data_IF_457465492061
#
_entry.id   IF_457465492061
#
_cell.length_a   1.000
_cell.length_b   1.000
_cell.length_c   1.000
_cell.angle_alpha   90.00
_cell.angle_beta   90.00
_cell.angle_gamma   90.00
#
_symmetry.space_group_name_H-M   'P 1'
#
loop_
_entity.id
_entity.type
_entity.pdbx_description
1 polymer ?
#
# COMPACT_ATOMS: atom_id res chain seq x y z
N UNK A 1 6.60 -2.22 16.97
CA UNK A 1 7.74 -2.81 17.19
C UNK A 1 8.76 -2.73 17.34
N UNK A 2 9.56 -2.83 18.64
CA UNK A 2 10.76 -2.36 18.33
C UNK A 2 12.02 -3.34 18.18
N UNK A 3 13.19 -3.32 18.51
CA UNK A 3 14.46 -4.45 17.60
C UNK A 3 14.29 -5.58 18.22
N UNK A 4 14.12 -6.33 19.73
CA UNK A 4 14.09 -7.09 20.53
C UNK A 4 12.80 -7.78 19.73
N UNK A 5 11.57 -7.22 20.04
CA UNK A 5 10.29 -7.79 19.81
C UNK A 5 10.68 -7.91 18.54
N UNK A 6 11.16 -7.56 17.18
CA UNK A 6 11.47 -7.82 15.66
C UNK A 6 11.82 -9.55 15.69
N UNK A 7 13.16 -9.21 16.71
CA UNK A 7 14.41 -10.70 16.62
C UNK A 7 13.59 -11.84 16.92
N UNK A 8 12.87 -11.64 18.07
CA UNK A 8 12.15 -12.58 18.69
C UNK A 8 10.65 -13.27 17.96
N UNK A 9 10.05 -12.47 16.99
CA UNK A 9 9.32 -12.49 16.28
C UNK A 9 9.43 -13.42 15.00
N UNK A 10 11.07 -12.94 14.50
CA UNK A 10 11.49 -13.72 13.19
C UNK A 10 12.05 -15.39 14.25
N UNK A 11 12.58 -15.54 15.13
CA UNK A 11 12.89 -16.49 15.94
C UNK A 11 11.96 -17.86 16.28
N UNK A 12 10.70 -17.44 15.88
CA UNK A 12 9.43 -17.92 15.99
C UNK A 12 9.08 -18.26 14.78
N UNK A 13 9.53 -17.88 13.74
CA UNK A 13 9.53 -18.85 12.50
C UNK A 13 9.76 -19.78 12.09
N UNK A 14 8.46 -20.82 11.45
CA UNK A 14 8.98 -22.35 11.49
C UNK A 14 10.29 -22.35 10.45
N UNK A 15 10.25 -21.57 9.30
CA UNK A 15 11.56 -21.82 8.53
C UNK A 15 12.78 -21.16 8.70
N UNK A 16 13.08 -20.80 10.07
CA UNK A 16 14.63 -20.04 10.54
C UNK A 16 14.90 -21.08 11.31
N UNK A 17 16.54 -21.25 10.83
CA UNK A 17 17.54 -21.67 11.74
C UNK A 17 18.20 -20.71 12.29
N UNK A 18 18.78 -19.46 11.90
CA UNK A 18 19.38 -18.80 12.67
C UNK A 18 19.23 -17.60 12.25
N UNK A 19 19.33 -16.32 13.31
CA UNK A 19 19.32 -15.19 13.34
C UNK A 19 20.38 -14.13 13.72
N UNK A 20 20.82 -13.22 12.55
CA UNK A 20 21.80 -12.50 12.34
C UNK A 20 21.12 -11.38 13.39
N UNK A 21 21.63 -10.89 14.14
CA UNK A 21 21.24 -9.50 14.74
C UNK A 21 22.23 -8.47 14.13
N UNK A 22 21.08 -7.04 14.30
CA UNK A 22 22.14 -6.36 13.44
C UNK A 22 22.57 -6.22 12.27
N UNK A 23 22.01 -7.34 10.96
CA UNK A 23 22.35 -7.23 9.86
C UNK A 23 22.66 -5.85 9.05
N UNK A 24 23.30 -5.50 8.10
CA UNK A 24 23.92 -4.14 7.45
C UNK A 24 22.72 -4.00 6.89
N UNK A 25 22.59 -2.60 6.54
CA UNK A 25 21.74 -2.00 5.34
C UNK A 25 22.37 -2.93 3.96
N UNK A 26 23.22 -2.58 3.55
CA UNK A 26 23.84 -2.82 2.49
C UNK A 26 24.69 -4.82 2.70
N UNK A 27 24.73 -5.83 1.91
CA UNK A 27 24.84 -6.86 1.81
C UNK A 27 26.46 -6.54 1.19
N UNK A 28 27.51 -6.68 1.82
CA UNK A 28 28.73 -6.73 1.25
C UNK A 28 29.73 -8.08 0.80
N UNK A 29 30.65 -8.15 0.16
CA UNK A 29 31.41 -9.28 0.53
C UNK A 29 32.07 -9.88 1.91
N UNK A 30 32.20 -9.24 2.57
CA UNK A 30 32.74 -9.23 3.62
C UNK A 30 31.84 -9.73 5.06
N UNK A 31 30.24 -9.67 4.54
CA UNK A 31 29.56 -10.46 5.18
C UNK A 31 29.05 -11.92 4.62
N UNK A 32 28.81 -11.76 3.36
CA UNK A 32 28.58 -13.13 2.67
C UNK A 32 29.96 -13.76 3.07
N UNK A 33 30.66 -13.53 3.19
CA UNK A 33 32.17 -14.50 3.59
C UNK A 33 32.18 -15.46 5.14
N UNK A 34 32.04 -13.99 5.98
CA UNK A 34 31.61 -14.25 7.22
C UNK A 34 30.60 -15.07 7.32
N UNK A 35 29.61 -15.15 7.26
CA UNK A 35 28.61 -16.24 7.27
C UNK A 35 28.60 -17.23 6.08
N UNK A 36 29.04 -17.01 5.47
CA UNK A 36 28.73 -18.10 4.21
C UNK A 36 27.51 -18.36 3.69
N UNK A 37 27.24 -17.28 3.50
CA UNK A 37 25.89 -17.13 2.64
C UNK A 37 26.32 -17.55 1.11
N UNK A 38 25.46 -18.52 0.59
CA UNK A 38 25.50 -19.16 -0.82
C UNK A 38 24.63 -18.25 -1.58
N UNK A 39 23.72 -17.80 -1.22
CA UNK A 39 22.17 -16.94 -1.67
C UNK A 39 21.77 -15.81 -0.61
N UNK A 40 20.86 -14.70 -1.69
CA UNK A 40 20.63 -13.93 -0.57
C UNK A 40 18.91 -13.88 -1.45
N UNK A 41 18.14 -13.55 -0.39
CA UNK A 41 16.63 -14.38 -0.51
C UNK A 41 16.06 -12.77 0.00
N UNK A 42 15.59 -12.49 -1.60
CA UNK A 42 14.22 -11.23 -1.31
C UNK A 42 13.88 -10.73 -2.59
N UNK A 43 12.29 -9.84 -2.64
CA UNK A 43 11.45 -9.72 -3.75
C UNK A 43 12.32 -9.23 -5.06
N UNK A 44 11.86 -9.39 -6.00
CA UNK A 44 13.08 -9.24 -7.64
C UNK A 44 12.95 -7.23 -7.64
N UNK A 45 12.10 -6.95 -6.89
CA UNK A 45 12.35 -5.34 -7.12
C UNK A 45 13.26 -4.73 -6.73
N UNK A 46 14.11 -3.62 -7.53
CA UNK A 46 14.92 -2.97 -6.87
C UNK A 46 14.60 -2.18 -5.51
N UNK A 47 15.60 -2.47 -4.72
CA UNK A 47 15.30 -1.98 -3.62
C UNK A 47 16.27 -0.82 -3.00
N UNK A 48 15.36 0.56 -3.69
CA UNK A 48 16.40 2.21 -3.81
C UNK A 48 16.51 2.50 -2.34
N UNK A 49 17.77 2.98 -2.14
CA UNK A 49 18.00 3.50 -0.62
C UNK A 49 18.99 5.02 -1.15
N UNK A 50 18.88 5.78 -0.31
CA UNK A 50 19.82 7.28 -0.32
C UNK A 50 21.29 6.71 -0.91
N UNK A 51 21.94 6.97 -1.86
CA UNK A 51 23.05 6.64 -2.48
C UNK A 51 23.25 5.54 -3.32
N UNK A 52 22.26 4.38 -3.48
CA UNK A 52 21.64 2.96 -3.89
C UNK A 52 21.07 2.95 -4.53
N UNK A 53 21.17 2.67 -6.19
CA UNK A 53 19.96 2.07 -7.44
C UNK A 53 19.69 0.99 -6.40
N UNK A 54 20.27 0.30 -6.25
CA UNK A 54 19.70 -1.55 -5.63
C UNK A 54 20.31 -1.74 -4.18
N UNK A 55 20.23 -2.11 -3.17
CA UNK A 55 20.66 -2.40 -2.32
C UNK A 55 21.41 -3.87 -1.96
N UNK A 56 21.00 -4.59 -3.15
CA UNK A 56 21.29 -6.12 -3.82
C UNK A 56 21.92 -6.16 -4.74
N UNK A 57 22.18 -5.09 -5.18
CA UNK A 57 23.00 -4.89 -6.39
C UNK A 57 24.14 -5.80 -6.37
N UNK A 58 24.93 -5.84 -5.92
CA UNK A 58 26.02 -6.76 -5.46
C UNK A 58 25.57 -8.45 -5.48
N UNK A 59 24.97 -8.68 -4.63
CA UNK A 59 24.09 -10.00 -4.68
C UNK A 59 23.82 -10.51 -6.10
N UNK A 60 23.02 -9.53 -7.13
CA UNK A 60 23.08 -9.84 -8.15
C UNK A 60 24.11 -9.90 -9.02
N UNK A 61 24.67 -9.16 -8.78
CA UNK A 61 25.84 -8.97 -9.87
C UNK A 61 27.09 -10.48 -9.96
N UNK A 62 26.71 -11.02 -8.61
CA UNK A 62 27.50 -12.32 -8.67
C UNK A 62 26.81 -13.37 -8.69
N UNK A 63 25.58 -13.60 -9.17
CA UNK A 63 24.25 -14.52 -9.28
C UNK A 63 24.16 -15.24 -8.25
N UNK A 64 24.34 -14.64 -7.15
CA UNK A 64 24.11 -14.97 -5.91
C UNK A 64 22.47 -14.62 -4.90
N UNK A 65 21.59 -13.83 -5.96
CA UNK A 65 20.30 -13.03 -5.94
C UNK A 65 19.33 -14.21 -5.93
N UNK A 66 18.29 -15.12 -5.47
CA UNK A 66 17.23 -15.45 -5.17
C UNK A 66 15.84 -15.26 -4.96
N UNK A 67 15.23 -14.30 -6.35
CA UNK A 67 13.97 -13.87 -6.52
C UNK A 67 12.99 -14.63 -5.70
N UNK A 68 11.97 -13.67 -4.25
CA UNK A 68 10.60 -14.93 -3.99
C UNK A 68 9.90 -13.66 -4.61
N UNK A 69 8.40 -14.33 -3.80
CA UNK A 69 7.24 -13.83 -4.26
C UNK A 69 6.32 -13.01 -3.15
N UNK A 70 6.00 -11.66 -2.88
CA UNK A 70 5.45 -11.27 -2.55
C UNK A 70 4.21 -11.94 -2.11
N UNK A 71 2.98 -11.49 -0.82
CA UNK A 71 2.20 -12.51 -0.56
C UNK A 71 1.03 -11.57 -0.98
N UNK A 72 0.20 -11.43 -1.68
CA UNK A 72 -1.13 -10.07 -1.98
C UNK A 72 -1.72 -10.14 -0.59
N UNK A 73 -2.33 -9.01 -0.51
CA UNK A 73 -3.09 -8.61 0.48
C UNK A 73 -3.00 -8.77 1.74
N UNK A 74 -1.75 -8.51 1.93
CA UNK A 74 -0.88 -8.52 3.12
C UNK A 74 0.11 -8.14 2.98
N UNK A 75 0.61 -6.41 3.92
CA UNK A 75 2.02 -5.94 4.26
C UNK A 75 1.62 -5.71 5.90
N UNK A 76 2.70 -4.63 6.10
CA UNK A 76 2.98 -4.08 7.48
C UNK A 76 1.74 -2.71 7.62
N UNK A 77 1.84 -1.70 6.44
CA UNK A 77 0.86 -0.91 5.84
C UNK A 77 -0.32 -0.99 6.09
N UNK A 78 -0.74 -2.09 5.79
CA UNK A 78 -1.92 -2.43 5.18
C UNK A 78 -3.23 -3.62 6.79
N UNK A 79 -2.26 -3.91 7.54
CA UNK A 79 -2.34 -4.25 9.01
C UNK A 79 -2.57 -2.97 9.85
N UNK A 80 -1.62 -2.24 9.71
CA UNK A 80 -1.64 -0.68 9.91
C UNK A 80 -2.84 0.37 9.72
N UNK A 81 -3.22 0.33 8.36
CA UNK A 81 -4.45 1.00 7.84
C UNK A 81 -5.79 0.67 7.81
N UNK A 82 -5.95 -0.97 8.10
CA UNK A 82 -7.33 -1.36 8.61
C UNK A 82 -6.86 -1.20 10.21
N UNK A 83 -6.46 -1.14 11.11
CA UNK A 83 -6.38 -0.54 12.43
C UNK A 83 -6.86 1.12 12.51
N UNK A 84 -6.24 1.36 12.22
CA UNK A 84 -6.51 3.03 12.10
C UNK A 84 -7.60 3.28 11.19
N UNK A 85 -8.50 3.32 10.39
CA UNK A 85 -9.54 2.71 9.73
C UNK A 85 -10.89 2.22 11.02
N UNK A 86 -10.55 1.39 11.16
CA UNK A 86 -11.11 0.80 12.60
C UNK A 86 -11.26 2.32 13.72
N UNK A 87 -10.22 2.44 14.32
CA UNK A 87 -10.73 3.51 15.29
C UNK A 87 -11.34 4.87 14.83
N UNK A 88 -11.30 5.44 13.35
CA UNK A 88 -11.54 6.44 12.62
C UNK A 88 -13.23 6.57 12.34
N UNK A 89 -13.56 4.79 12.17
CA UNK A 89 -14.52 4.62 12.45
C UNK A 89 -15.67 4.45 13.14
N UNK A 90 -14.87 4.51 14.55
CA UNK A 90 -15.28 3.94 15.95
C UNK A 90 -15.81 2.67 16.08
N UNK A 91 -15.53 1.75 14.74
CA UNK A 91 -15.98 0.10 14.68
C UNK A 91 -15.47 -0.33 15.85
N UNK A 92 -14.48 -0.04 16.81
CA UNK A 92 -13.82 -0.28 18.24
C UNK A 92 -14.33 -0.43 19.26
N UNK A 93 -15.28 0.79 19.00
CA UNK A 93 -15.61 1.91 20.63
C UNK A 93 -16.56 1.03 21.44
N UNK A 94 -17.82 0.16 20.45
CA UNK A 94 -18.75 -0.39 21.43
C UNK A 94 -17.92 -1.93 22.64
N UNK A 95 -17.06 -2.27 21.72
CA UNK A 95 -16.41 -3.78 22.35
C UNK A 95 -15.09 -2.82 23.62
N UNK A 96 -14.73 -1.37 23.18
CA UNK A 96 -13.77 -1.19 24.31
C UNK A 96 -14.41 -0.39 25.36
N UNK A 97 -15.86 -0.24 25.35
CA UNK A 97 -16.71 0.44 26.15
C UNK A 97 -17.34 -0.79 27.15
N UNK A 98 -17.97 -1.84 26.42
CA UNK A 98 -17.83 -3.12 27.53
C UNK A 98 -16.73 -3.53 27.96
N UNK A 99 -15.71 -3.56 27.45
CA UNK A 99 -14.48 -3.82 27.84
C UNK A 99 -13.74 -2.66 29.63
N UNK A 100 -14.26 -1.73 29.54
CA UNK A 100 -14.33 -0.42 30.37
C UNK A 100 -13.14 0.71 29.68
N UNK A 101 -12.75 0.01 28.78
CA UNK A 101 -11.92 0.93 27.96
C UNK A 101 -11.97 2.15 27.03
N UNK A 102 -12.81 3.24 28.20
CA UNK A 102 -13.26 4.23 27.18
C UNK A 102 -12.18 5.20 27.21
N UNK A 103 -10.81 5.22 27.76
CA UNK A 103 -9.65 5.66 27.68
C UNK A 103 -8.79 5.45 26.03
N UNK A 104 -9.50 4.34 25.34
CA UNK A 104 -9.28 3.70 24.23
C UNK A 104 -9.85 4.34 22.84
N UNK A 105 -11.46 4.98 23.47
CA UNK A 105 -12.04 5.19 22.31
C UNK A 105 -11.66 6.31 21.53
N UNK A 106 -12.09 6.07 20.04
CA UNK A 106 -11.16 7.23 19.34
C UNK A 106 -12.32 8.52 19.81
N UNK A 107 -10.87 9.54 19.85
CA UNK A 107 -11.06 11.17 20.37
C UNK A 107 -11.35 11.49 18.49
N UNK A 108 -12.74 12.06 18.21
CA UNK A 108 -13.14 12.26 16.82
C UNK A 108 -12.03 12.62 15.71
N UNK A 109 -11.31 12.59 14.92
CA UNK A 109 -10.55 12.83 13.73
C UNK A 109 -11.08 13.56 13.10
N UNK A 110 -10.91 15.06 13.09
CA UNK A 110 -11.76 15.86 11.63
C UNK A 110 -10.89 15.13 10.36
N UNK A 111 -9.90 14.57 9.94
CA UNK A 111 -9.38 14.64 9.29
C UNK A 111 -10.45 13.94 7.80
N UNK A 112 -11.38 13.20 8.31
CA UNK A 112 -12.61 12.51 7.05
C UNK A 112 -13.77 13.68 6.86
N UNK A 113 -13.80 15.04 7.67
CA UNK A 113 -15.10 15.63 7.74
C UNK A 113 -14.53 16.06 6.01
N UNK A 114 -13.42 16.68 5.62
CA UNK A 114 -12.73 17.24 4.42
C UNK A 114 -13.27 16.64 3.39
N UNK A 115 -13.38 15.53 3.22
CA UNK A 115 -13.79 14.77 2.08
C UNK A 115 -15.59 14.88 1.78
N UNK A 116 -16.44 14.77 3.09
CA UNK A 116 -17.87 14.41 2.87
C UNK A 116 -17.92 16.53 2.68
N UNK A 117 -17.08 17.18 2.90
CA UNK A 117 -17.25 18.78 2.38
C UNK A 117 -17.71 18.94 0.97
N UNK A 118 -16.32 18.31 0.52
CA UNK A 118 -15.86 18.86 -0.63
C UNK A 118 -17.41 17.65 -1.72
N UNK A 119 -17.60 16.48 -1.69
CA UNK A 119 -18.62 15.55 -1.93
C UNK A 119 -20.21 16.42 -1.98
N UNK A 120 -20.43 16.73 -0.91
CA UNK A 120 -21.40 18.25 -0.67
C UNK A 120 -21.62 19.39 -1.22
N UNK A 121 -20.68 19.98 -1.75
CA UNK A 121 -20.49 20.87 -2.71
C UNK A 121 -20.58 20.83 -3.84
N UNK A 122 -20.34 19.62 -4.56
CA UNK A 122 -20.28 19.26 -5.51
C UNK A 122 -22.13 18.35 -6.52
N UNK A 123 -22.38 18.26 -5.21
CA UNK A 123 -23.90 17.84 -5.25
C UNK A 123 -24.54 19.35 -5.43
N UNK A 124 -24.53 20.11 -4.60
CA UNK A 124 -25.38 21.28 -4.34
C UNK A 124 -25.34 22.04 -5.55
N UNK A 125 -24.28 22.22 -6.51
CA UNK A 125 -24.47 23.03 -7.60
C UNK A 125 -25.04 22.19 -8.84
N UNK A 126 -25.18 20.99 -8.84
CA UNK A 126 -25.92 20.10 -10.33
C UNK A 126 -27.32 20.49 -10.04
N UNK A 127 -27.64 20.29 -8.79
CA UNK A 127 -29.41 20.19 -8.27
C UNK A 127 -29.82 21.93 -8.55
N UNK A 128 -28.85 22.59 -9.09
CA UNK A 128 -29.41 23.91 -9.68
C UNK A 128 -29.87 24.86 -10.90
N UNK A 129 -29.41 23.55 -11.60
CA UNK A 129 -28.96 23.82 -13.72
C UNK A 129 -30.42 22.90 -14.38
N UNK A 130 -30.96 21.90 -13.47
CA UNK A 130 -32.40 21.41 -13.55
C UNK A 130 -33.49 22.06 -13.85
N UNK A 131 -34.29 22.71 -14.00
CA UNK A 131 -35.66 23.50 -14.70
C UNK A 131 -35.80 24.68 -15.35
N UNK A 132 -35.06 24.31 -17.13
CA UNK A 132 -36.15 24.82 -18.00
C UNK A 132 -36.76 24.12 -18.50
N UNK A 133 -37.89 24.25 -18.64
CA UNK A 133 -39.21 22.91 -19.35
C UNK A 133 -38.55 22.89 -21.29
N UNK A 134 -39.03 21.30 -21.72
CA UNK A 134 -39.01 21.19 -22.77
C UNK A 134 -40.53 21.48 -23.11
N UNK A 135 -40.10 21.66 -24.29
CA UNK A 135 -40.64 22.25 -25.99
C UNK A 135 -40.45 21.63 -27.27
N UNK A 136 -40.86 20.41 -27.80
CA UNK A 136 -40.19 19.85 -28.89
C UNK A 136 -39.89 20.18 -30.40
N UNK A 137 -39.52 19.96 -30.88
CA UNK A 137 -39.80 19.78 -32.39
C UNK A 137 -38.41 18.63 -32.87
N UNK A 138 -39.21 18.11 -34.03
CA UNK A 138 -38.35 16.44 -34.43
C UNK A 138 -37.32 17.01 -35.66
N UNK A 139 -36.29 16.43 -35.92
CA UNK A 139 -35.53 16.40 -37.34
C UNK A 139 -34.36 15.32 -36.83
N UNK A 140 -34.44 14.52 -38.05
CA UNK A 140 -34.14 13.07 -38.32
C UNK A 140 -32.59 13.38 -38.81
N UNK A 141 -31.41 12.72 -38.44
CA UNK A 141 -29.71 13.19 -39.01
C UNK A 141 -29.62 12.41 -40.33
N UNK A 142 -28.79 13.07 -41.16
CA UNK A 142 -28.35 12.12 -42.43
C UNK A 142 -26.74 11.72 -41.94
N UNK A 143 -26.55 10.51 -42.47
CA UNK A 143 -25.85 9.56 -42.73
C UNK A 143 -24.42 10.32 -43.46
N UNK A 144 -23.19 10.25 -43.28
CA UNK A 144 -22.22 10.40 -44.39
C UNK A 144 -20.60 9.83 -44.15
N UNK A 145 -20.73 8.79 -44.43
CA UNK A 145 -20.08 8.11 -44.35
C UNK A 145 -18.11 8.79 -44.44
N UNK A 146 -17.23 7.98 -43.70
CA UNK A 146 -15.31 8.06 -43.63
C UNK A 146 -15.23 6.74 -44.21
N UNK A 147 -14.81 6.45 -45.43
CA UNK A 147 -13.94 4.81 -45.68
C UNK A 147 -12.55 5.29 -45.21
N UNK A 148 -11.80 4.03 -44.68
CA UNK A 148 -11.12 3.31 -45.31
C UNK A 148 -9.08 4.38 -44.93
N UNK A 149 -8.30 4.37 -44.29
CA UNK A 149 -7.41 3.05 -44.09
C UNK A 149 -5.93 3.31 -44.91
N UNK A 150 -4.33 3.46 -44.96
CA UNK A 150 -3.60 2.94 -45.77
C UNK A 150 -2.60 3.56 -45.61
N UNK A 151 -1.70 2.66 -45.01
CA UNK A 151 0.05 2.80 -44.75
C UNK A 151 0.81 3.92 -45.28
N UNK A 152 1.89 4.17 -44.25
CA UNK A 152 3.26 3.86 -44.76
C UNK A 152 4.17 4.37 -43.62
#
# INVERSE_FOLDING_TARGET
>A
MNHAERLEAVRHCRWVDEVVEDAPWVIDAAFIEKHQIDYVAHDEEAYQSAGYEDVYGFAKSLGKFLPTRRTPGISTSDLIERMVRGYRNRIFDPKLAKMGRDDLKAEGSDYDDMSRLNSRAGSRAQSRRGSIGASHSHLLPPNLLKPEGGEA
#
